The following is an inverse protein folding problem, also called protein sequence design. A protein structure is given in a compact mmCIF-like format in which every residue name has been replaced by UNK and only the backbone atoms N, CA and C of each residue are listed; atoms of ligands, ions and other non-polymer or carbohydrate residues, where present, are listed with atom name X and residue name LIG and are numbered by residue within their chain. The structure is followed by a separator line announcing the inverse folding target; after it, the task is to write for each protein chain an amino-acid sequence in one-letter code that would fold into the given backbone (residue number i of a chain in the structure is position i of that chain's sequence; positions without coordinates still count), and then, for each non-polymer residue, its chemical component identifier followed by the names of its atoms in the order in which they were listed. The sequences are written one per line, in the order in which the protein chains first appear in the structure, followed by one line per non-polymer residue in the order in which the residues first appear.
data_IF_383944308793
#
_entry.id   IF_383944308793
#
_cell.length_a   1.000
_cell.length_b   1.000
_cell.length_c   1.000
_cell.angle_alpha   90.00
_cell.angle_beta   90.00
_cell.angle_gamma   90.00
#
_symmetry.space_group_name_H-M   'P 1'
#
loop_
_entity.id
_entity.type
_entity.pdbx_description
1 polymer ?
#
# COMPACT_ATOMS: atom_id res chain seq x y z
N UNK A 1 0.66 27.76 -18.28
CA UNK A 1 1.06 26.42 -17.29
C UNK A 1 0.41 25.39 -17.20
N UNK A 2 0.25 25.80 -15.62
CA UNK A 2 -0.72 25.16 -14.68
C UNK A 2 -1.90 24.60 -15.27
N UNK A 3 -2.86 25.26 -16.31
CA UNK A 3 -3.63 24.54 -16.96
C UNK A 3 -3.72 23.75 -18.04
N UNK A 4 -2.31 23.74 -19.13
CA UNK A 4 -2.13 22.62 -19.63
C UNK A 4 -1.62 21.16 -19.15
N UNK A 5 -0.93 21.37 -18.21
CA UNK A 5 -0.40 20.45 -17.14
C UNK A 5 -1.77 19.37 -16.88
N UNK A 6 -2.74 20.08 -16.47
CA UNK A 6 -3.99 20.10 -15.35
C UNK A 6 -4.61 18.63 -16.69
N UNK A 7 -4.66 19.62 -18.13
CA UNK A 7 -5.23 19.28 -18.74
C UNK A 7 -4.59 17.70 -19.69
N UNK A 8 -3.86 17.63 -19.36
CA UNK A 8 -3.11 16.14 -20.33
C UNK A 8 -2.82 15.28 -18.58
N UNK A 9 -2.92 15.50 -17.49
CA UNK A 9 -3.21 14.48 -16.42
C UNK A 9 -4.66 14.16 -16.54
N UNK A 10 -5.77 15.05 -16.57
CA UNK A 10 -6.93 14.53 -16.80
C UNK A 10 -7.14 13.58 -18.07
N UNK A 11 -7.01 13.49 -19.24
CA UNK A 11 -6.99 12.98 -19.95
C UNK A 11 -6.08 11.66 -20.10
N UNK A 12 -4.68 11.82 -19.19
CA UNK A 12 -4.47 10.24 -19.06
C UNK A 12 -5.43 9.39 -17.97
N UNK A 13 -5.67 10.11 -16.95
CA UNK A 13 -6.65 9.36 -16.01
C UNK A 13 -8.13 8.84 -16.85
N UNK A 14 -8.69 9.74 -17.77
CA UNK A 14 -9.89 9.88 -18.56
C UNK A 14 -9.29 7.85 -18.87
N UNK A 15 -7.95 8.26 -19.70
CA UNK A 15 -8.16 6.92 -20.38
C UNK A 15 -7.60 5.77 -19.71
N UNK A 16 -7.23 5.83 -18.58
CA UNK A 16 -7.06 5.02 -17.28
C UNK A 16 -8.30 4.07 -16.56
N UNK A 17 -9.02 5.22 -16.39
CA UNK A 17 -10.64 4.76 -16.21
C UNK A 17 -11.32 4.15 -17.34
N UNK A 18 -11.41 4.55 -18.56
CA UNK A 18 -11.70 3.84 -19.74
C UNK A 18 -11.28 2.62 -19.76
N UNK A 19 -9.86 2.25 -19.35
CA UNK A 19 -8.96 0.86 -19.92
C UNK A 19 -10.09 0.11 -18.92
N UNK A 20 -10.35 0.31 -17.51
CA UNK A 20 -10.41 -0.88 -16.20
C UNK A 20 -12.12 -0.73 -16.73
N UNK A 21 -12.55 0.20 -17.50
CA UNK A 21 -14.52 -0.14 -17.52
C UNK A 21 -14.14 -1.31 -18.80
N UNK A 22 -13.70 -0.39 -19.76
CA UNK A 22 -13.72 -1.56 -21.24
C UNK A 22 -13.45 -3.05 -20.51
N UNK A 23 -12.30 -3.15 -20.00
CA UNK A 23 -12.07 -4.68 -19.79
C UNK A 23 -12.92 -5.63 -18.95
N UNK A 24 -13.27 -4.66 -18.37
CA UNK A 24 -14.32 -5.00 -16.95
C UNK A 24 -15.85 -5.85 -17.96
N UNK A 25 -16.06 -4.72 -18.59
CA UNK A 25 -17.41 -4.63 -19.81
C UNK A 25 -16.87 -6.15 -21.01
N UNK A 26 -15.68 -5.86 -21.62
CA UNK A 26 -15.20 -6.77 -22.60
C UNK A 26 -15.13 -8.28 -22.48
N UNK A 27 -14.64 -8.51 -20.85
CA UNK A 27 -13.72 -9.74 -20.61
C UNK A 27 -14.65 -10.23 -18.69
N UNK A 28 -15.67 -10.27 -18.89
CA UNK A 28 -16.18 -10.68 -17.67
C UNK A 28 -16.22 -11.82 -16.72
N UNK A 29 -15.49 -12.79 -17.47
CA UNK A 29 -15.42 -14.20 -17.01
C UNK A 29 -13.72 -14.15 -16.87
N UNK A 30 -13.34 -13.19 -17.39
CA UNK A 30 -11.65 -13.14 -16.86
C UNK A 30 -11.21 -12.51 -15.92
N UNK A 31 -12.45 -11.43 -15.53
CA UNK A 31 -12.12 -10.60 -13.90
C UNK A 31 -12.66 -11.81 -13.14
N UNK A 32 -13.20 -12.35 -13.27
CA UNK A 32 -13.98 -13.57 -12.26
C UNK A 32 -12.82 -14.59 -12.05
N UNK A 33 -12.11 -15.07 -13.10
CA UNK A 33 -11.06 -15.55 -12.84
C UNK A 33 -9.54 -15.02 -12.17
N UNK A 34 -9.48 -13.41 -12.81
CA UNK A 34 -8.44 -12.47 -12.03
C UNK A 34 -8.84 -12.13 -10.66
N UNK A 35 -9.79 -12.42 -10.24
CA UNK A 35 -10.17 -11.64 -8.55
C UNK A 35 -10.01 -13.28 -7.76
N UNK A 36 -9.66 -14.19 -8.22
CA UNK A 36 -8.95 -15.45 -7.66
C UNK A 36 -7.50 -15.68 -7.60
N UNK A 37 -6.80 -15.04 -8.38
CA UNK A 37 -5.46 -14.58 -8.23
C UNK A 37 -4.58 -14.37 -7.23
N UNK A 38 -3.88 -15.23 -6.52
CA UNK A 38 -3.32 -14.70 -5.41
C UNK A 38 -1.85 -13.80 -5.59
N UNK A 39 -1.54 -13.34 -7.09
CA UNK A 39 -0.70 -12.46 -7.50
C UNK A 39 -1.26 -11.33 -7.46
N UNK A 40 -2.51 -10.90 -7.58
CA UNK A 40 -2.78 -9.65 -6.89
C UNK A 40 -4.16 -9.65 -5.95
N UNK A 41 -4.50 -10.46 -5.30
CA UNK A 41 -5.37 -10.95 -4.00
C UNK A 41 -4.94 -11.92 -3.68
N UNK A 42 -4.59 -11.33 -2.25
CA UNK A 42 -4.33 -12.24 -1.24
C UNK A 42 -5.77 -13.34 -0.13
N UNK A 43 -5.40 -13.95 0.70
CA UNK A 43 -6.64 -14.63 1.94
C UNK A 43 -7.22 -13.56 2.43
N UNK A 44 -6.98 -12.44 2.56
CA UNK A 44 -7.32 -11.75 3.32
C UNK A 44 -7.79 -10.24 2.72
N UNK A 45 -7.45 -9.79 1.42
CA UNK A 45 -7.59 -8.96 0.31
C UNK A 45 -8.74 -9.31 -0.65
N UNK A 46 -8.85 -10.71 -0.60
CA UNK A 46 -9.68 -11.18 -1.57
C UNK A 46 -11.24 -10.42 -1.91
N UNK A 47 -11.86 -10.27 -2.87
CA UNK A 47 -13.24 -9.84 -3.15
C UNK A 47 -14.20 -10.60 -2.54
N UNK A 48 -13.93 -11.94 -2.62
CA UNK A 48 -14.89 -13.26 -2.09
C UNK A 48 -15.28 -13.02 -0.42
N UNK A 49 -14.07 -12.40 0.31
CA UNK A 49 -14.07 -12.46 1.25
C UNK A 49 -15.15 -11.03 1.58
N UNK A 50 -15.31 -10.23 0.53
CA UNK A 50 -15.60 -8.36 0.83
C UNK A 50 -17.49 -8.97 0.80
N UNK A 51 -17.87 -9.68 -0.33
CA UNK A 51 -18.83 -10.62 -0.68
C UNK A 51 -19.32 -11.24 0.93
N UNK A 52 -18.63 -11.77 1.39
CA UNK A 52 -18.82 -12.56 2.37
C UNK A 52 -19.35 -12.00 3.89
N UNK A 53 -18.44 -10.95 3.85
CA UNK A 53 -19.00 -9.54 4.36
C UNK A 53 -20.24 -9.19 4.25
N UNK A 54 -20.58 -9.05 3.43
CA UNK A 54 -21.22 -7.53 2.69
C UNK A 54 -22.60 -8.74 3.09
N UNK A 55 -22.62 -9.96 2.93
CA UNK A 55 -23.77 -11.29 3.01
C UNK A 55 -24.07 -11.02 4.36
N UNK A 56 -23.16 -11.37 5.31
CA UNK A 56 -23.01 -11.45 6.69
C UNK A 56 -23.71 -10.11 7.13
N UNK A 57 -22.98 -9.19 7.23
CA UNK A 57 -23.50 -7.70 7.23
C UNK A 57 -25.07 -7.26 6.78
N UNK A 58 -25.80 -7.88 5.97
CA UNK A 58 -26.88 -7.20 5.64
C UNK A 58 -28.26 -8.46 6.16
N UNK A 59 -27.61 -9.64 6.03
CA UNK A 59 -28.49 -10.40 6.82
C UNK A 59 -28.38 -10.82 8.06
N UNK A 60 -27.72 -10.21 8.90
CA UNK A 60 -27.67 -10.66 9.88
C UNK A 60 -28.81 -9.13 10.98
N UNK A 61 -28.33 -7.98 9.90
CA UNK A 61 -29.10 -7.17 10.79
C UNK A 61 -30.39 -6.86 10.71
N UNK A 62 -30.75 -7.68 9.45
CA UNK A 62 -32.42 -7.92 9.31
C UNK A 62 -32.81 -9.42 10.28
N UNK A 63 -31.70 -10.25 11.29
CA UNK A 63 -32.43 -10.82 11.52
C UNK A 63 -32.75 -10.99 13.50
N UNK A 64 -32.16 -9.69 14.01
CA UNK A 64 -31.78 -8.96 15.06
C UNK A 64 -33.15 -9.82 16.12
N UNK A 65 -34.32 -9.57 15.42
CA UNK A 65 -35.58 -9.63 16.40
C UNK A 65 -36.27 -11.02 16.96
N UNK A 66 -35.30 -12.19 16.46
CA UNK A 66 -35.56 -13.75 17.51
C UNK A 66 -35.05 -14.82 17.47
N UNK A 67 -33.46 -14.79 17.67
CA UNK A 67 -32.65 -15.96 18.26
C UNK A 67 -31.40 -15.39 19.17
N UNK A 68 -31.33 -15.70 20.30
CA UNK A 68 -30.13 -15.49 21.01
C UNK A 68 -28.57 -16.54 20.83
N UNK A 69 -28.89 -17.52 20.04
CA UNK A 69 -28.12 -18.08 19.18
C UNK A 69 -26.95 -18.03 17.98
N UNK A 70 -27.46 -16.84 17.11
CA UNK A 70 -27.13 -16.80 15.87
C UNK A 70 -25.54 -15.78 15.78
N UNK A 71 -25.41 -15.16 17.14
CA UNK A 71 -24.56 -13.55 17.33
C UNK A 71 -23.13 -13.39 17.06
N UNK A 72 -22.48 -14.69 16.72
CA UNK A 72 -20.95 -14.90 16.49
C UNK A 72 -20.40 -15.04 15.43
N UNK A 73 -21.14 -15.29 14.56
CA UNK A 73 -20.77 -15.77 13.46
C UNK A 73 -20.32 -14.91 12.04
N UNK A 74 -20.38 -13.23 12.41
CA UNK A 74 -19.89 -12.41 11.09
C UNK A 74 -18.20 -11.91 11.48
N UNK A 75 -18.11 -12.17 12.70
CA UNK A 75 -16.44 -11.91 12.87
C UNK A 75 -15.48 -13.32 12.55
N UNK A 76 -16.05 -14.44 12.90
CA UNK A 76 -15.02 -15.56 12.59
C UNK A 76 -14.96 -15.85 11.43
N UNK A 77 -15.43 -15.36 10.10
CA UNK A 77 -15.44 -15.64 9.03
C UNK A 77 -14.84 -14.85 8.31
N UNK A 78 -15.29 -13.85 8.31
CA UNK A 78 -15.00 -12.42 7.83
C UNK A 78 -13.30 -12.05 7.63
N UNK A 79 -12.51 -12.24 6.88
CA UNK A 79 -11.18 -11.66 6.62
C UNK A 79 -10.49 -10.14 6.51
N UNK A 80 -11.73 -9.56 5.89
CA UNK A 80 -11.32 -8.05 5.55
C UNK A 80 -11.75 -7.29 6.73
N UNK A 81 -11.06 -5.96 7.16
CA UNK A 81 -11.43 -5.22 7.83
C UNK A 81 -12.62 -4.68 8.04
N UNK A 82 -13.27 -4.35 9.08
CA UNK A 82 -14.99 -4.10 8.98
C UNK A 82 -15.42 -3.13 8.33
N UNK A 83 -14.15 -1.48 8.10
CA UNK A 83 -14.55 -0.47 7.61
C UNK A 83 -14.28 -0.75 5.51
N UNK A 84 -13.36 -1.61 5.64
CA UNK A 84 -13.19 -1.69 4.20
C UNK A 84 -14.19 -2.86 3.45
N UNK A 85 -15.20 -3.46 4.34
CA UNK A 85 -16.49 -5.01 4.24
C UNK A 85 -17.52 -4.23 4.26
N UNK A 86 -17.46 -3.01 5.23
CA UNK A 86 -18.82 -1.91 5.28
C UNK A 86 -18.34 -1.05 3.79
N UNK A 87 -17.66 -0.39 3.68
CA UNK A 87 -17.68 0.38 2.30
C UNK A 87 -17.82 -0.53 1.52
N UNK A 88 -17.60 -1.94 1.13
CA UNK A 88 -17.48 -2.22 0.06
C UNK A 88 -19.14 -2.79 0.10
N UNK A 89 -19.94 -3.03 0.95
CA UNK A 89 -21.14 -4.08 1.05
C UNK A 89 -22.07 -3.70 0.14
N UNK A 90 -22.34 -2.41 0.16
CA UNK A 90 -23.39 -2.02 -1.15
C UNK A 90 -23.06 -2.54 -2.39
N UNK A 91 -21.95 -2.55 -2.89
CA UNK A 91 -21.48 -2.96 -4.69
C UNK A 91 -21.10 -4.67 -4.54
N UNK A 92 -21.33 -5.25 -3.47
CA UNK A 92 -21.15 -6.88 -3.19
C UNK A 92 -22.42 -7.55 -3.49
N UNK A 93 -23.56 -6.99 -3.30
CA UNK A 93 -24.72 -7.43 -3.95
C UNK A 93 -25.25 -7.28 -4.79
N UNK A 94 -24.48 -6.55 -6.15
CA UNK A 94 -24.65 -6.23 -7.33
C UNK A 94 -24.29 -7.51 -8.34
N UNK A 95 -25.31 -8.17 -8.93
CA UNK A 95 -25.12 -9.17 -9.81
C UNK A 95 -24.27 -8.95 -11.22
N UNK A 96 -24.21 -7.41 -11.29
CA UNK A 96 -23.66 -6.35 -12.17
C UNK A 96 -22.34 -6.10 -11.73
N UNK A 97 -21.60 -7.22 -12.75
CA UNK A 97 -19.64 -6.82 -12.64
C UNK A 97 -19.30 -5.42 -12.96
N UNK A 98 -19.83 -4.71 -13.53
CA UNK A 98 -19.59 -2.93 -13.77
C UNK A 98 -19.76 -2.44 -12.20
N UNK A 99 -21.23 -2.39 -11.79
CA UNK A 99 -21.12 -1.97 -10.42
C UNK A 99 -20.42 -2.63 -9.33
N UNK A 100 -19.99 -3.86 -9.54
CA UNK A 100 -19.00 -3.97 -8.83
C UNK A 100 -17.47 -3.67 -8.38
N UNK A 101 -17.24 -3.23 -9.44
CA UNK A 101 -15.73 -2.19 -9.91
C UNK A 101 -15.83 -1.04 -9.27
N UNK A 102 -16.63 -0.73 -9.51
CA UNK A 102 -16.87 1.19 -9.42
C UNK A 102 -16.01 1.74 -8.61
N UNK A 103 -16.24 1.00 -7.55
CA UNK A 103 -15.67 1.62 -6.06
C UNK A 103 -14.47 1.79 -6.11
N UNK A 104 -13.58 0.02 -6.34
CA UNK A 104 -12.38 -0.22 -6.92
C UNK A 104 -11.61 1.34 -8.00
N UNK A 105 -12.01 1.28 -8.88
CA UNK A 105 -11.76 3.07 -9.98
C UNK A 105 -11.63 4.07 -8.62
N UNK A 106 -12.93 4.28 -8.30
CA UNK A 106 -13.17 5.34 -7.89
C UNK A 106 -11.58 5.63 -7.46
N UNK A 107 -11.60 4.46 -5.82
CA UNK A 107 -10.32 4.40 -4.80
C UNK A 107 -8.87 4.67 -5.97
N UNK A 108 -8.92 4.08 -7.39
CA UNK A 108 -7.68 4.19 -7.75
C UNK A 108 -7.56 5.75 -8.72
N UNK A 109 -8.50 6.58 -8.80
CA UNK A 109 -8.84 7.73 -9.27
C UNK A 109 -8.01 8.80 -7.87
N UNK A 110 -8.72 8.14 -6.75
CA UNK A 110 -8.47 9.37 -5.54
C UNK A 110 -6.92 9.41 -5.20
N UNK A 111 -6.27 8.12 -5.63
CA UNK A 111 -4.43 7.16 -5.36
C UNK A 111 -4.32 8.13 -6.42
N UNK A 112 -4.35 8.38 -7.68
CA UNK A 112 -3.63 8.96 -8.60
C UNK A 112 -3.65 10.14 -8.49
N UNK A 113 -4.96 11.33 -7.74
CA UNK A 113 -5.05 12.18 -7.43
C UNK A 113 -4.10 12.82 -6.47
N UNK A 114 -4.23 11.84 -5.43
CA UNK A 114 -3.27 11.90 -4.11
C UNK A 114 -1.33 11.99 -5.34
N UNK A 115 -1.35 11.44 -5.33
CA UNK A 115 0.01 11.09 -5.58
C UNK A 115 0.52 12.23 -6.85
N UNK A 116 -0.53 12.84 -7.80
CA UNK A 116 -0.28 13.58 -7.98
C UNK A 116 -0.03 15.24 -7.26
N UNK A 117 -0.84 15.22 -6.11
CA UNK A 117 -1.07 16.31 -5.48
C UNK A 117 0.57 15.97 -4.39
N UNK A 118 1.04 14.66 -4.14
CA UNK A 118 2.20 14.75 -2.81
C UNK A 118 3.62 15.38 -4.14
N UNK A 119 3.21 14.78 -5.60
CA UNK A 119 4.62 15.48 -6.70
C UNK A 119 4.72 17.16 -6.74
N UNK A 120 2.91 17.45 -6.53
CA UNK A 120 3.01 19.25 -6.81
C UNK A 120 3.48 20.00 -5.54
N UNK A 121 2.98 19.19 -4.36
CA UNK A 121 3.76 19.66 -2.84
C UNK A 121 5.02 19.96 -2.68
N UNK A 122 5.29 18.25 -3.08
CA UNK A 122 6.77 18.62 -2.94
C UNK A 122 7.82 19.08 -3.82
N UNK A 123 7.62 19.69 -4.84
CA UNK A 123 8.12 20.42 -5.84
C UNK A 123 8.00 21.85 -5.53
N UNK A 124 6.70 22.24 -4.79
CA UNK A 124 6.63 23.77 -4.66
C UNK A 124 7.31 24.10 -2.97
N UNK A 125 7.42 22.92 -2.10
CA UNK A 125 8.37 22.47 -0.58
C UNK A 125 9.88 22.86 -1.28
N UNK A 126 10.42 22.29 -2.18
CA UNK A 126 11.63 22.02 -2.62
C UNK A 126 12.20 23.69 -3.58
N UNK A 127 11.00 24.27 -4.00
CA UNK A 127 11.45 25.20 -4.86
C UNK A 127 11.75 26.56 -3.43
N UNK A 128 11.07 26.76 -3.04
CA UNK A 128 11.13 27.04 -1.56
C UNK A 128 12.27 27.61 -1.26
N UNK A 129 12.96 26.56 -0.89
CA UNK A 129 14.45 26.29 -0.77
C UNK A 129 15.46 26.58 -1.29
N UNK A 130 15.40 26.67 -2.55
CA UNK A 130 16.20 26.66 -3.56
C UNK A 130 15.86 27.69 -4.67
N UNK A 131 16.04 29.47 -4.11
CA UNK A 131 15.25 30.18 -5.24
C UNK A 131 15.82 30.37 -6.73
N UNK A 132 17.42 29.47 -7.39
CA UNK A 132 17.97 29.75 -8.42
C UNK A 132 17.57 29.12 -9.44
N UNK A 133 16.93 27.56 -9.65
CA UNK A 133 16.71 27.34 -10.42
C UNK A 133 15.61 27.07 -11.29
N UNK A 134 15.62 27.88 -12.68
CA UNK A 134 14.09 27.74 -13.21
C UNK A 134 15.07 26.49 -14.18
N UNK A 135 14.23 25.86 -14.42
CA UNK A 135 14.47 24.49 -15.85
C UNK A 135 13.23 23.82 -16.02
N UNK A 136 11.99 24.48 -16.37
CA UNK A 136 10.91 24.19 -17.28
C UNK A 136 10.90 22.79 -17.76
N UNK A 137 11.66 21.52 -17.35
CA UNK A 137 10.92 20.30 -18.24
C UNK A 137 10.09 20.07 -17.82
N UNK A 138 9.42 19.61 -19.26
CA UNK A 138 8.00 18.84 -18.84
C UNK A 138 7.93 17.84 -18.35
N UNK A 139 6.63 18.27 -17.25
CA UNK A 139 6.96 16.91 -15.85
C UNK A 139 5.67 15.96 -16.59
N UNK A 140 6.15 14.52 -16.29
CA UNK A 140 5.73 13.78 -16.39
C UNK A 140 4.56 13.40 -15.60
N UNK A 141 3.47 13.11 -16.25
CA UNK A 141 2.30 12.98 -15.07
C UNK A 141 2.47 11.62 -14.51
N UNK A 142 2.10 12.47 -13.24
CA UNK A 142 2.17 10.76 -11.82
C UNK A 142 0.55 10.21 -12.03
N UNK A 143 -0.21 11.11 -12.31
CA UNK A 143 -1.35 9.91 -12.55
C UNK A 143 -0.97 9.21 -13.67
N UNK A 144 -0.41 9.94 -14.74
CA UNK A 144 -0.83 8.31 -15.88
C UNK A 144 0.48 7.53 -15.65
N UNK A 145 1.25 8.08 -14.97
CA UNK A 145 2.35 6.56 -14.88
C UNK A 145 1.43 5.80 -13.70
N UNK A 146 0.68 6.20 -12.99
CA UNK A 146 0.01 5.27 -12.01
C UNK A 146 -1.19 4.64 -12.65
N UNK A 147 -2.08 5.15 -13.32
CA UNK A 147 -3.30 4.87 -13.54
C UNK A 147 -2.83 3.59 -15.17
N UNK A 148 -2.24 4.62 -15.83
CA UNK A 148 -1.68 3.13 -16.94
C UNK A 148 -1.12 2.07 -16.73
N UNK A 149 -0.14 1.92 -15.32
CA UNK A 149 0.65 1.14 -15.13
C UNK A 149 -0.23 -0.44 -15.28
N UNK A 150 0.21 -1.36 -16.07
CA UNK A 150 -0.29 -2.06 -16.18
C UNK A 150 -0.48 -3.33 -15.21
N UNK A 151 -0.13 -3.44 -13.86
CA UNK A 151 -0.06 -4.10 -12.66
C UNK A 151 -0.88 -3.25 -12.00
N UNK A 152 -1.02 -2.03 -11.49
CA UNK A 152 -2.37 -1.59 -11.17
C UNK A 152 -3.42 -1.43 -11.81
N UNK A 153 -3.57 -1.43 -13.27
CA UNK A 153 -4.55 -1.93 -14.03
C UNK A 153 -5.52 -3.61 -13.93
N UNK A 154 -4.10 -4.02 -13.43
CA UNK A 154 -4.39 -5.58 -13.04
C UNK A 154 -4.94 -6.11 -11.44
N UNK A 155 -4.30 -4.93 -10.77
CA UNK A 155 -4.47 -5.01 -9.22
C UNK A 155 -5.78 -4.42 -9.42
N UNK A 156 -6.57 -3.17 -9.94
CA UNK A 156 -8.03 -2.97 -9.87
C UNK A 156 -9.55 -3.88 -10.43
N UNK A 157 -8.67 -4.52 -11.31
CA UNK A 157 -9.30 -5.55 -11.73
C UNK A 157 -9.65 -6.80 -11.27
N UNK A 158 -9.00 -7.13 -10.72
CA UNK A 158 -8.95 -7.82 -9.44
C UNK A 158 -9.55 -7.99 -8.49
N UNK A 159 -10.48 -6.44 -8.22
CA UNK A 159 -11.41 -6.32 -7.30
C UNK A 159 -10.49 -6.37 -5.76
N UNK A 160 -8.99 -6.63 -5.71
CA UNK A 160 -8.68 -6.37 -4.29
C UNK A 160 -9.14 -5.50 -3.45
N UNK A 161 -9.16 -5.73 -2.31
CA UNK A 161 -9.13 -4.55 -1.05
C UNK A 161 -7.82 -3.82 -0.68
N UNK A 162 -6.87 -4.20 -1.43
CA UNK A 162 -5.86 -3.39 -1.25
C UNK A 162 -5.26 -2.52 -1.96
N UNK A 163 -6.00 -1.92 -3.14
CA UNK A 163 -6.40 -0.65 -3.41
C UNK A 163 -6.49 0.77 -2.24
N UNK A 164 -7.34 0.04 -1.26
CA UNK A 164 -7.45 0.78 0.37
C UNK A 164 -6.31 1.23 1.32
N UNK A 165 -5.34 0.29 1.02
CA UNK A 165 -4.23 0.44 1.72
C UNK A 165 -3.42 1.19 0.77
N UNK A 166 -3.29 1.53 -0.83
CA UNK A 166 -2.60 2.05 -1.26
C UNK A 166 -3.10 3.93 -1.16
N UNK A 167 -4.10 3.96 -1.31
CA UNK A 167 -4.81 5.61 -0.93
C UNK A 167 -4.62 5.83 0.21
N UNK A 168 -4.71 5.00 1.46
CA UNK A 168 -4.17 5.44 2.92
C UNK A 168 -2.95 5.86 3.21
N UNK A 169 -1.60 4.77 2.39
CA UNK A 169 -0.70 4.94 2.45
C UNK A 169 -0.12 6.26 1.96
N UNK A 170 -1.00 6.51 0.36
CA UNK A 170 -0.40 7.96 -0.34
C UNK A 170 -0.94 9.16 0.76
N UNK A 171 -2.20 8.64 1.46
CA UNK A 171 -2.64 10.35 2.37
C UNK A 171 -1.72 10.44 2.92
N UNK A 172 -1.22 9.25 4.08
CA UNK A 172 -0.04 9.70 5.38
C UNK A 172 0.76 10.41 4.59
N UNK A 173 1.63 9.99 3.44
CA UNK A 173 2.82 10.67 2.91
C UNK A 173 2.23 12.45 2.58
N UNK A 174 1.14 12.16 1.84
CA UNK A 174 0.39 13.64 1.18
C UNK A 174 0.05 14.59 2.56
N UNK A 175 -0.14 14.06 3.64
CA UNK A 175 -0.77 15.10 5.11
C UNK A 175 0.71 15.11 5.66
N UNK A 176 1.61 14.22 5.49
CA UNK A 176 2.65 14.75 6.54
C UNK A 176 3.61 15.57 5.54
N UNK A 177 3.78 15.71 4.53
CA UNK A 177 4.57 16.60 3.09
C UNK A 177 4.36 18.57 4.14
N UNK A 178 3.40 18.86 4.42
CA UNK A 178 3.02 20.37 4.54
C UNK A 178 3.22 20.54 6.17
N UNK A 179 3.95 19.65 6.79
CA UNK A 179 4.13 20.11 8.30
C UNK A 179 4.48 21.11 8.57
N UNK A 180 5.57 21.60 7.44
CA UNK A 180 6.39 23.04 7.88
C UNK A 180 5.21 24.50 7.69
N UNK A 181 4.05 24.01 6.82
CA UNK A 181 3.30 25.06 6.32
C UNK A 181 1.52 24.95 6.71
N UNK A 182 1.68 23.94 7.15
CA UNK A 182 -0.13 23.82 7.63
C UNK A 182 -0.30 23.11 9.17
N UNK A 183 -0.83 24.12 9.77
CA UNK A 183 -1.38 23.90 11.32
C UNK A 183 -2.00 22.16 11.14
N UNK A 184 -2.95 21.74 10.89
CA UNK A 184 -3.60 20.89 10.74
C UNK A 184 -2.93 19.40 10.21
N UNK A 185 -1.37 19.73 9.50
CA UNK A 185 -0.48 18.52 9.33
C UNK A 185 -0.85 17.08 10.19
N UNK A 186 -0.38 17.50 11.24
CA UNK A 186 -0.33 16.44 12.54
C UNK A 186 -1.68 15.82 12.68
N UNK A 187 -2.64 16.41 12.59
CA UNK A 187 -4.26 15.97 12.77
C UNK A 187 -4.49 15.27 11.39
N UNK A 188 -3.93 15.34 10.21
CA UNK A 188 -4.74 14.72 8.93
C UNK A 188 -3.84 13.74 9.12
N UNK A 189 -1.87 13.68 9.25
CA UNK A 189 -1.78 12.46 9.29
C UNK A 189 -2.38 11.61 10.13
N UNK A 190 -2.18 11.61 11.57
CA UNK A 190 -2.70 11.22 12.58
C UNK A 190 -3.78 10.31 12.34
N UNK A 191 -4.57 10.97 11.75
CA UNK A 191 -6.02 10.01 11.07
C UNK A 191 -5.63 9.12 9.79
N UNK A 192 -4.76 9.75 8.84
CA UNK A 192 -4.54 8.68 7.49
C UNK A 192 -4.76 7.42 8.48
N UNK A 193 -3.13 7.84 9.07
CA UNK A 193 -2.10 6.68 9.69
C UNK A 193 -3.10 5.58 10.53
N UNK A 194 -3.80 6.12 11.70
CA UNK A 194 -5.12 5.26 12.06
C UNK A 194 -6.08 4.45 11.09
N UNK A 195 -6.41 5.01 10.23
CA UNK A 195 -6.96 4.28 9.19
C UNK A 195 -6.19 2.90 8.13
N UNK A 196 -4.54 3.56 7.93
CA UNK A 196 -4.01 2.72 7.29
C UNK A 196 -3.56 1.57 8.35
N UNK A 197 -3.23 1.88 9.59
CA UNK A 197 -3.26 0.84 10.91
C UNK A 197 -4.52 -0.23 10.61
N UNK A 198 -5.99 0.41 10.65
CA UNK A 198 -6.58 -0.73 11.03
C UNK A 198 -7.13 -1.38 9.53
N UNK A 199 -6.99 -0.87 8.02
CA UNK A 199 -6.83 -1.14 6.92
C UNK A 199 -5.79 -2.37 6.50
N UNK A 200 -4.58 -2.08 7.06
CA UNK A 200 -3.20 -2.83 6.71
C UNK A 200 -1.96 -2.25 7.79
N UNK A 201 -2.19 -2.68 8.82
CA UNK A 201 -1.32 -2.77 9.94
C UNK A 201 0.14 -3.02 9.43
N UNK A 202 0.75 -3.61 9.01
CA UNK A 202 2.16 -3.84 8.23
C UNK A 202 2.82 -2.87 7.73
N UNK A 203 1.80 -2.04 6.71
CA UNK A 203 2.26 -0.86 6.36
C UNK A 203 2.33 0.70 6.89
N UNK A 204 1.53 0.27 7.88
CA UNK A 204 1.22 1.30 9.15
C UNK A 204 2.42 1.05 9.97
N UNK A 205 3.13 0.03 10.43
CA UNK A 205 4.35 -0.07 10.94
C UNK A 205 5.35 0.26 10.21
N UNK A 206 5.69 -0.12 9.39
CA UNK A 206 6.73 0.11 8.56
C UNK A 206 6.62 1.38 8.06
N UNK A 207 5.99 2.16 7.92
CA UNK A 207 6.11 4.04 7.66
C UNK A 207 5.77 4.74 8.54
N UNK A 208 5.06 4.45 9.63
CA UNK A 208 5.36 4.85 11.19
C UNK A 208 6.81 5.87 11.14
N UNK A 209 7.87 4.74 11.62
CA UNK A 209 8.98 5.43 12.28
C UNK A 209 9.53 6.55 10.99
N UNK A 210 9.40 6.56 10.34
CA UNK A 210 9.81 7.92 9.26
C UNK A 210 9.00 9.09 9.11
N UNK A 211 7.62 8.65 9.70
CA UNK A 211 6.41 9.94 9.68
C UNK A 211 7.05 10.30 11.23
N UNK A 212 7.16 9.53 12.38
CA UNK A 212 7.53 10.05 13.71
C UNK A 212 8.55 11.10 13.49
N UNK A 213 10.11 10.45 12.72
CA UNK A 213 11.04 10.93 12.76
C UNK A 213 11.28 12.21 11.89
N UNK A 214 10.11 12.60 11.01
CA UNK A 214 10.10 13.55 10.14
C UNK A 214 9.14 14.74 10.31
N UNK A 215 8.40 14.18 11.19
CA UNK A 215 8.05 15.78 12.34
C UNK A 215 8.97 16.02 13.22
N UNK A 216 9.69 15.15 14.00
CA UNK A 216 10.33 15.23 14.75
C UNK A 216 11.91 16.27 14.73
N UNK A 217 12.15 16.26 13.30
CA UNK A 217 13.51 16.89 12.43
C UNK A 217 12.73 18.08 11.91
N UNK A 218 12.20 18.34 12.19
CA UNK A 218 11.20 20.27 12.14
C UNK A 218 11.63 20.85 13.36
N UNK A 219 12.53 22.01 12.65
CA UNK A 219 13.35 22.84 13.59
C UNK A 219 11.77 23.35 14.62
N UNK A 220 11.23 24.49 13.48
CA UNK A 220 9.88 25.08 14.12
C UNK A 220 9.04 25.17 12.70
N UNK A 221 7.75 25.27 12.80
CA UNK A 221 7.23 25.31 11.91
C UNK A 221 6.77 27.01 11.61
N UNK A 222 5.73 27.22 10.91
CA UNK A 222 5.47 28.48 10.09
C UNK A 222 4.51 29.04 11.55
N UNK A 223 4.32 28.17 11.96
CA UNK A 223 3.38 29.14 13.46
C UNK A 223 4.18 28.87 14.78
N UNK A 224 5.63 28.77 14.56
CA UNK A 224 6.35 28.46 15.77
C UNK A 224 6.42 27.19 17.00
N UNK A 225 5.74 26.40 15.81
CA UNK A 225 5.51 25.36 16.70
C UNK A 225 7.16 24.19 16.53
N UNK A 226 7.56 23.91 17.82
CA UNK A 226 8.42 22.55 17.72
C UNK A 226 8.43 21.42 16.82
N UNK A 227 9.42 21.04 16.89
CA UNK A 227 9.23 19.01 16.09
C UNK A 227 8.65 18.43 16.94
N UNK A 228 9.57 18.28 18.80
CA UNK A 228 8.94 17.95 19.77
C UNK A 228 7.20 17.70 19.81
N UNK A 229 6.88 19.17 19.89
CA UNK A 229 5.91 19.65 20.15
C UNK A 229 4.51 18.66 18.63
N UNK A 230 4.71 19.16 17.61
CA UNK A 230 4.55 18.02 16.21
C UNK A 230 4.08 17.07 16.55
N UNK A 231 5.40 16.46 16.80
CA UNK A 231 5.39 15.22 16.91
C UNK A 231 4.35 14.37 18.44
N UNK A 232 4.43 14.74 19.81
CA UNK A 232 3.32 14.93 20.69
C UNK A 232 1.77 14.97 19.91
N UNK A 233 1.73 16.06 19.12
CA UNK A 233 0.30 16.05 18.41
C UNK A 233 0.11 15.31 17.69
N UNK A 234 0.94 14.78 16.53
CA UNK A 234 0.39 13.31 15.95
C UNK A 234 -0.17 12.20 16.71
N UNK A 235 1.20 12.06 17.60
CA UNK A 235 0.97 10.54 18.65
C UNK A 235 -0.61 10.76 19.19
N UNK A 236 -0.85 12.28 19.69
CA UNK A 236 -1.95 12.00 20.33
C UNK A 236 -3.16 11.81 19.16
N UNK A 237 -3.24 12.85 17.80
CA UNK A 237 -3.78 12.53 17.19
C UNK A 237 -4.62 11.13 16.58
N UNK A 238 -3.26 10.43 16.34
CA UNK A 238 -3.22 8.79 15.98
C UNK A 238 -4.30 8.27 16.99
N UNK A 239 -3.42 8.15 17.97
CA UNK A 239 -4.15 7.35 19.25
C UNK A 239 -5.37 7.54 19.24
N UNK A 240 -5.89 8.95 19.40
CA UNK A 240 -7.53 9.78 19.36
C UNK A 240 -8.69 9.13 18.24
N UNK A 241 -8.12 9.01 16.97
CA UNK A 241 -8.24 8.70 15.84
C UNK A 241 -8.41 7.48 16.00
N UNK A 242 -7.39 6.44 16.06
CA UNK A 242 -7.55 5.08 16.19
C UNK A 242 -8.85 4.52 17.28
N UNK A 243 -8.42 5.24 18.56
CA UNK A 243 -9.62 4.92 19.74
C UNK A 243 -11.14 5.28 19.12
N UNK A 244 -11.67 6.33 18.40
CA UNK A 244 -12.54 6.50 17.40
C UNK A 244 -12.88 5.77 16.54
N UNK A 245 -12.19 5.14 15.68
CA UNK A 245 -12.60 4.58 15.03
C UNK A 245 -12.77 3.09 15.00
N UNK A 246 -11.87 2.46 16.15
CA UNK A 246 -12.31 1.38 16.86
C UNK A 246 -13.77 1.28 17.43
N UNK A 247 -13.98 2.15 18.11
CA UNK A 247 -15.13 2.28 18.77
C UNK A 247 -16.01 2.50 17.99
N UNK A 248 -16.13 3.45 16.50
CA UNK A 248 -17.07 2.94 15.52
C UNK A 248 -17.32 1.77 15.01
N UNK A 249 -16.46 1.02 14.78
CA UNK A 249 -16.07 -0.43 14.19
C UNK A 249 -17.39 -1.51 15.32
N UNK A 250 -16.74 -1.11 16.31
CA UNK A 250 -17.69 -1.94 17.60
C UNK A 250 -19.00 -1.63 17.71
N UNK A 251 -19.29 -0.34 17.37
CA UNK A 251 -20.44 -0.19 17.88
C UNK A 251 -22.00 0.02 16.78
N UNK A 252 -21.09 0.10 15.62
CA UNK A 252 -22.03 0.74 14.46
C UNK A 252 -21.68 -0.53 13.18
N UNK A 253 -21.09 -1.21 13.59
CA UNK A 253 -20.16 -2.36 12.17
C UNK A 253 -20.46 -3.71 12.30
N UNK A 254 -19.70 -3.62 13.90
CA UNK A 254 -19.95 -5.36 14.07
C UNK A 254 -20.25 -4.93 15.33
N UNK A 255 -21.62 -4.50 16.15
CA UNK A 255 -22.41 -4.31 17.25
C UNK A 255 -21.89 -6.00 18.38
N UNK A 256 -22.25 -6.82 18.06
CA UNK A 256 -22.15 -8.00 18.80
C UNK A 256 -21.02 -9.13 19.03
N UNK A 257 -19.83 -9.02 18.21
CA UNK A 257 -19.02 -9.58 17.87
C UNK A 257 -17.70 -9.27 19.19
N UNK A 258 -17.89 -8.10 19.63
CA UNK A 258 -17.15 -7.74 20.73
C UNK A 258 -15.35 -7.22 19.92
N UNK A 259 -15.14 -6.37 20.51
CA UNK A 259 -13.76 -5.94 20.32
C UNK A 259 -12.37 -6.65 19.47
N UNK A 260 -12.33 -7.78 20.46
CA UNK A 260 -11.04 -8.58 21.06
C UNK A 260 -11.30 -9.28 19.65
N UNK A 261 -11.88 -10.35 19.59
CA UNK A 261 -12.97 -11.61 18.36
C UNK A 261 -12.25 -10.60 16.90
N UNK A 262 -12.71 -9.12 16.46
CA UNK A 262 -12.58 -8.55 15.24
C UNK A 262 -11.20 -7.95 15.18
N UNK A 263 -10.37 -8.10 16.10
CA UNK A 263 -8.61 -7.28 16.54
C UNK A 263 -8.35 -8.48 15.70
N UNK A 264 -8.01 -10.03 16.75
CA UNK A 264 -7.97 -11.10 16.38
C UNK A 264 -8.10 -11.76 14.80
N UNK A 265 -9.22 -11.90 14.49
CA UNK A 265 -9.67 -12.14 12.87
C UNK A 265 -8.78 -11.24 12.19
N UNK A 266 -8.83 -10.00 11.98
CA UNK A 266 -9.00 -8.63 10.50
C UNK A 266 -7.11 -8.67 11.05
N UNK A 267 -6.43 -8.95 12.26
CA UNK A 267 -5.16 -8.68 12.38
C UNK A 267 -4.06 -9.82 12.96
N UNK A 268 -4.32 -10.33 13.58
CA UNK A 268 -3.64 -11.09 14.29
C UNK A 268 -3.23 -12.47 13.47
N UNK A 269 -4.46 -13.06 13.25
CA UNK A 269 -4.39 -14.06 12.42
C UNK A 269 -3.74 -14.09 11.34
N UNK A 270 -3.93 -12.97 10.28
CA UNK A 270 -2.91 -12.54 9.40
C UNK A 270 -0.97 -13.19 9.89
N UNK A 271 -1.00 -12.97 11.14
CA UNK A 271 0.45 -13.33 11.72
C UNK A 271 0.36 -14.33 12.03
N UNK A 272 -0.62 -15.37 12.18
CA UNK A 272 -0.26 -16.75 12.89
C UNK A 272 0.37 -17.85 11.83
N UNK A 273 -0.28 -17.37 10.44
CA UNK A 273 0.41 -17.99 9.47
C UNK A 273 -0.73 -19.55 9.20
N UNK A 274 -1.97 -18.87 9.46
CA UNK A 274 -3.12 -20.04 9.48
C UNK A 274 -3.29 -20.12 7.93
N UNK A 275 -3.03 -19.28 7.30
CA UNK A 275 -3.60 -19.32 5.90
C UNK A 275 -2.63 -19.32 4.65
N UNK A 276 -2.01 -20.80 5.30
CA UNK A 276 -0.86 -21.71 4.30
C UNK A 276 -1.12 -21.75 2.55
N UNK A 277 -1.62 -20.92 1.78
CA UNK A 277 -2.25 -20.90 0.15
C UNK A 277 -1.11 -20.13 -0.48
N UNK A 278 -0.87 -20.59 -1.84
CA UNK A 278 0.21 -20.64 -2.56
C UNK A 278 -0.15 -19.26 -2.82
N UNK A 279 1.26 -17.95 -2.54
CA UNK A 279 0.85 -16.58 -2.94
C UNK A 279 2.50 -16.00 -3.51
N UNK A 280 2.62 -15.14 -4.17
CA UNK A 280 4.08 -15.10 -4.06
C UNK A 280 5.19 -14.09 -3.72
N UNK A 281 4.50 -14.56 -1.80
CA UNK A 281 5.80 -13.97 -0.80
C UNK A 281 6.45 -15.63 -0.65
N UNK A 282 7.31 -15.38 -0.04
CA UNK A 282 8.39 -16.65 0.31
C UNK A 282 7.76 -17.23 1.18
N UNK A 283 7.19 -16.96 2.12
CA UNK A 283 6.63 -17.90 3.43
C UNK A 283 5.95 -18.86 3.65
N UNK A 284 4.22 -18.57 2.55
CA UNK A 284 3.47 -20.33 2.30
C UNK A 284 4.52 -21.51 1.92
N UNK A 285 5.66 -21.48 1.17
CA UNK A 285 6.13 -22.46 1.14
C UNK A 285 7.44 -23.33 2.52
N UNK A 286 7.76 -22.35 3.20
CA UNK A 286 8.56 -22.16 3.92
C UNK A 286 7.77 -23.04 4.92
N UNK A 287 6.79 -22.03 5.70
CA UNK A 287 5.78 -22.70 6.35
C UNK A 287 4.91 -23.98 6.39
N UNK A 288 4.73 -24.39 5.06
CA UNK A 288 3.89 -26.02 4.96
C UNK A 288 5.17 -26.78 4.60
N UNK A 289 6.33 -26.59 5.08
CA UNK A 289 7.14 -27.90 5.26
C UNK A 289 7.98 -27.74 6.78
N UNK A 290 7.38 -26.69 7.43
CA UNK A 290 7.50 -26.91 9.02
C UNK A 290 6.36 -27.44 9.85
N UNK A 291 6.98 -27.85 11.20
CA UNK A 291 5.95 -28.62 11.83
C UNK A 291 4.95 -27.63 12.37
N UNK A 292 3.68 -27.67 12.62
CA UNK A 292 3.18 -27.20 13.72
C UNK A 292 3.61 -26.34 14.54
N UNK A 293 4.17 -27.08 15.69
CA UNK A 293 4.76 -26.48 16.69
C UNK A 293 5.50 -25.63 17.11
N UNK A 294 6.14 -25.20 15.72
CA UNK A 294 7.16 -24.11 15.81
C UNK A 294 6.84 -23.25 14.60
N UNK A 295 5.77 -23.74 13.71
CA UNK A 295 5.54 -22.40 13.13
C UNK A 295 4.79 -20.72 13.06
N UNK A 296 4.15 -20.69 14.50
CA UNK A 296 3.98 -19.53 15.05
C UNK A 296 5.03 -18.87 15.04
N UNK A 297 5.81 -19.25 15.89
CA UNK A 297 7.13 -18.53 16.55
C UNK A 297 8.04 -18.44 14.72
N UNK A 298 8.57 -19.02 13.95
CA UNK A 298 8.70 -18.47 12.69
C UNK A 298 7.74 -17.74 12.04
N UNK A 299 6.79 -17.60 12.50
CA UNK A 299 5.93 -16.64 11.87
C UNK A 299 5.88 -15.12 11.86
N UNK A 300 5.86 -14.84 13.47
CA UNK A 300 6.36 -14.01 13.91
C UNK A 300 7.59 -13.52 13.65
N UNK A 301 8.61 -14.10 13.74
CA UNK A 301 10.48 -13.89 13.46
C UNK A 301 10.30 -13.36 11.86
N UNK A 302 9.47 -14.24 11.23
CA UNK A 302 10.06 -13.81 9.65
C UNK A 302 9.40 -12.18 8.69
N UNK A 303 8.17 -12.08 9.95
CA UNK A 303 6.60 -11.05 9.61
C UNK A 303 7.66 -10.15 10.54
N UNK A 304 8.43 -10.42 11.72
CA UNK A 304 8.87 -9.16 12.16
C UNK A 304 10.17 -8.78 11.45
N UNK A 305 11.14 -9.62 10.77
CA UNK A 305 12.34 -9.15 10.23
C UNK A 305 12.00 -7.88 9.17
N UNK A 306 10.87 -8.34 8.63
CA UNK A 306 9.98 -7.22 7.50
C UNK A 306 10.13 -5.73 7.86
N UNK A 307 9.99 -5.53 9.46
CA UNK A 307 9.43 -4.59 9.96
C UNK A 307 10.77 -4.31 10.77
N UNK A 308 11.55 -5.26 11.32
CA UNK A 308 12.98 -4.43 11.42
C UNK A 308 14.07 -3.96 10.77
N UNK A 309 14.31 -4.20 9.57
CA UNK A 309 14.73 -4.30 8.11
C UNK A 309 14.33 -2.72 7.95
N UNK A 310 12.86 -2.22 8.07
CA UNK A 310 12.77 -1.13 7.19
C UNK A 310 13.12 -0.22 8.31
N UNK A 311 12.79 -0.70 9.86
CA UNK A 311 13.34 0.61 10.49
C UNK A 311 14.62 0.58 10.96
N UNK A 312 15.47 -0.42 10.47
CA UNK A 312 16.98 -0.36 10.11
C UNK A 312 17.06 0.73 9.01
N UNK A 313 16.82 0.67 8.17
CA UNK A 313 16.85 1.30 6.73
C UNK A 313 16.51 2.84 7.59
N UNK A 314 15.43 2.94 7.80
CA UNK A 314 14.63 4.29 8.03
C UNK A 314 16.03 5.15 9.42
N UNK A 315 16.24 4.27 10.33
CA UNK A 315 17.29 4.94 11.03
C UNK A 315 18.54 5.00 10.36
N UNK A 316 18.75 4.42 9.54
CA UNK A 316 20.63 4.24 9.13
C UNK A 316 20.40 5.97 8.28
N UNK A 317 19.22 5.68 7.35
CA UNK A 317 19.44 6.72 6.23
C UNK A 317 18.85 8.12 6.63
N UNK A 318 18.36 8.23 7.95
CA UNK A 318 17.53 9.64 8.55
C UNK A 318 18.52 10.65 8.46
N UNK A 319 19.74 10.23 8.48
CA UNK A 319 20.58 11.77 8.31
C UNK A 319 21.02 12.06 6.82
N UNK A 320 21.20 10.86 5.75
CA UNK A 320 21.41 11.27 4.79
C UNK A 320 20.37 11.37 3.93
N UNK A 321 19.25 11.18 4.31
CA UNK A 321 18.21 11.06 3.39
C UNK A 321 17.04 11.98 4.27
N UNK A 322 15.76 12.13 3.43
CA UNK A 322 14.56 12.58 4.06
C UNK A 322 13.41 11.40 4.86
N UNK A 323 13.76 11.90 5.82
CA UNK A 323 13.11 10.69 7.09
C UNK A 323 11.65 9.97 6.26
N UNK A 324 11.32 10.70 5.25
CA UNK A 324 9.52 10.00 5.00
C UNK A 324 10.60 9.25 3.87
N UNK A 325 11.12 9.36 2.81
CA UNK A 325 11.89 8.93 1.60
C UNK A 325 12.35 7.70 2.43
N UNK A 326 13.05 7.72 3.53
CA UNK A 326 13.68 6.44 4.20
C UNK A 326 12.88 5.55 4.47
N UNK A 327 11.63 6.02 5.03
CA UNK A 327 10.55 5.28 4.95
C UNK A 327 9.97 3.89 4.12
N UNK A 328 9.84 5.34 3.14
CA UNK A 328 9.04 4.45 1.99
C UNK A 328 10.13 3.29 1.11
N UNK A 329 11.27 3.64 1.57
CA UNK A 329 12.42 2.19 0.82
C UNK A 329 12.27 1.39 2.10
N UNK A 330 12.23 1.95 3.04
CA UNK A 330 11.50 0.59 4.27
C UNK A 330 10.60 -0.19 3.97
N UNK A 331 9.64 0.52 3.25
CA UNK A 331 8.20 0.38 3.45
C UNK A 331 8.32 -0.92 1.91
N UNK A 332 8.95 -0.73 1.20
CA UNK A 332 9.26 -1.58 -0.48
C UNK A 332 9.95 -3.03 0.41
N UNK A 333 11.23 -2.46 1.23
CA UNK A 333 11.61 -3.95 1.83
C UNK A 333 10.83 -4.70 2.87
N UNK A 334 10.21 -3.75 3.33
CA UNK A 334 8.83 -4.73 4.32
C UNK A 334 7.98 -5.51 3.58
N UNK A 335 7.15 -5.26 2.29
CA UNK A 335 6.46 -5.91 1.47
C UNK A 335 7.08 -7.19 0.72
N UNK A 336 8.73 -7.11 0.37
CA UNK A 336 9.27 -7.92 0.01
C UNK A 336 9.71 -9.38 0.87
N UNK A 337 9.12 -9.19 1.86
CA UNK A 337 9.65 -9.79 3.29
C UNK A 337 8.17 -10.05 4.05
N UNK A 338 6.93 -9.75 3.33
CA UNK A 338 5.58 -9.88 3.82
C UNK A 338 5.03 -11.38 3.64
N UNK A 339 4.62 -11.47 4.67
CA UNK A 339 3.72 -13.35 4.13
C UNK A 339 2.58 -13.19 2.98
N UNK A 340 2.11 -12.23 2.77
CA UNK A 340 0.91 -12.21 1.91
C UNK A 340 1.37 -11.01 0.83
N UNK A 341 2.66 -10.86 -0.01
CA UNK A 341 2.91 -9.41 -0.66
C UNK A 341 1.90 -9.84 -2.10
N UNK A 342 1.65 -8.34 -2.80
CA UNK A 342 0.88 -8.67 -3.89
C UNK A 342 2.07 -7.81 -5.01
N UNK A 343 1.63 -7.97 -6.33
CA UNK A 343 2.39 -7.49 -7.18
C UNK A 343 1.79 -6.32 -7.38
N UNK A 344 0.81 -5.70 -6.69
CA UNK A 344 0.14 -4.55 -6.86
C UNK A 344 1.00 -3.55 -5.64
N UNK A 345 1.35 -4.22 -4.63
CA UNK A 345 2.09 -3.47 -3.67
C UNK A 345 3.28 -3.28 -4.42
N UNK A 346 4.33 -3.77 -4.96
CA UNK A 346 5.28 -3.63 -5.47
C UNK A 346 4.98 -2.37 -6.36
N UNK A 347 4.27 -2.36 -7.32
CA UNK A 347 4.28 -1.32 -8.74
C UNK A 347 3.58 -0.02 -7.54
N UNK A 348 2.41 -0.39 -6.59
CA UNK A 348 2.05 1.15 -6.15
C UNK A 348 3.58 1.41 -5.47
N UNK A 349 4.00 0.80 -4.37
CA UNK A 349 5.28 1.77 -3.63
C UNK A 349 6.72 2.56 -4.79
N UNK A 350 6.49 1.40 -5.60
CA UNK A 350 7.45 2.69 -6.83
C UNK A 350 7.39 3.76 -7.11
N UNK A 351 5.82 3.58 -7.94
CA UNK A 351 4.92 5.29 -8.16
C UNK A 351 5.28 6.11 -7.09
N UNK A 352 4.94 5.62 -5.76
CA UNK A 352 4.65 6.33 -4.58
C UNK A 352 6.38 7.03 -3.93
N UNK A 353 7.47 5.83 -4.36
CA UNK A 353 8.84 6.28 -4.28
C UNK A 353 9.28 7.68 -5.39
N UNK A 354 8.61 7.01 -6.30
CA UNK A 354 8.89 8.17 -7.80
C UNK A 354 7.99 10.00 -6.74
N UNK A 355 6.90 9.29 -7.18
CA UNK A 355 6.34 10.76 -6.67
C UNK A 355 6.80 11.63 -5.99
N UNK A 356 7.20 10.70 -4.38
CA UNK A 356 7.76 11.72 -2.98
C UNK A 356 9.18 12.04 -3.78
N UNK A 357 10.47 10.90 -3.72
CA UNK A 357 12.18 11.22 -4.33
C UNK A 357 12.21 12.04 -5.16
N UNK A 358 11.06 12.02 -6.22
CA UNK A 358 11.70 13.45 -7.49
C UNK A 358 10.97 14.73 -6.97
N UNK A 359 10.03 14.46 -6.35
CA UNK A 359 9.62 15.72 -5.28
C UNK A 359 10.60 16.27 -4.65
N UNK A 360 11.03 15.95 -4.05
CA UNK A 360 11.98 16.43 -2.71
C UNK A 360 13.30 16.63 -3.25
N UNK A 361 13.39 16.18 -4.42
CA UNK A 361 14.92 16.06 -5.21
C UNK A 361 15.83 15.17 -4.60
N UNK A 362 15.15 14.13 -4.17
CA UNK A 362 16.46 13.15 -3.52
C UNK A 362 16.71 11.93 -4.80
N UNK A 363 15.41 11.98 -5.47
CA UNK A 363 15.58 10.85 -6.96
C UNK A 363 16.01 11.87 -8.18
N UNK A 364 16.45 11.97 -9.04
CA UNK A 364 16.29 12.07 -10.21
C UNK A 364 15.30 11.46 -10.93
N UNK A 365 14.80 12.13 -12.34
CA UNK A 365 13.67 11.61 -12.53
C UNK A 365 13.91 10.34 -13.80
N UNK A 366 14.76 10.79 -14.68
CA UNK A 366 15.53 9.58 -15.20
C UNK A 366 15.43 8.23 -14.43
N UNK A 367 15.98 8.18 -13.11
CA UNK A 367 16.43 7.28 -12.43
C UNK A 367 15.25 6.54 -11.84
N UNK A 368 14.19 7.63 -11.42
CA UNK A 368 12.74 7.27 -10.92
C UNK A 368 12.00 6.33 -11.71
N UNK A 369 12.29 6.45 -13.31
CA UNK A 369 11.27 6.20 -14.26
C UNK A 369 12.02 4.73 -14.50
N UNK A 370 13.37 4.64 -14.37
CA UNK A 370 14.34 2.99 -14.38
C UNK A 370 13.67 2.51 -13.49
N UNK A 371 13.39 2.67 -12.21
CA UNK A 371 13.11 2.34 -10.59
C UNK A 371 11.95 1.33 -11.25
N UNK A 372 10.57 1.86 -11.66
CA UNK A 372 9.37 1.64 -11.83
C UNK A 372 9.40 0.90 -12.95
N UNK A 373 10.34 1.13 -14.10
CA UNK A 373 10.02 0.27 -15.29
C UNK A 373 10.67 -0.78 -15.11
N UNK A 374 11.96 -0.71 -14.47
CA UNK A 374 12.14 -2.13 -13.59
C UNK A 374 11.11 -3.20 -12.46
N UNK A 375 10.68 -2.58 -11.99
CA UNK A 375 9.70 -2.74 -10.86
C UNK A 375 8.24 -3.47 -11.73
N UNK A 376 7.81 -2.85 -12.58
CA UNK A 376 6.91 -3.36 -13.66
C UNK A 376 7.55 -4.16 -14.84
N UNK A 377 8.35 -4.62 -15.19
CA UNK A 377 9.18 -5.51 -15.47
C UNK A 377 8.79 -6.66 -15.05
N UNK A 378 9.61 -6.67 -13.17
CA UNK A 378 9.73 -7.58 -12.86
C UNK A 378 8.19 -8.27 -12.70
N UNK A 379 7.37 -7.31 -12.19
CA UNK A 379 6.38 -7.63 -11.77
C UNK A 379 5.52 -8.76 -12.76
N UNK A 380 5.55 -8.18 -14.44
CA UNK A 380 4.79 -8.63 -15.37
C UNK A 380 5.81 -10.09 -15.71
N UNK A 381 6.90 -9.88 -15.56
CA UNK A 381 7.27 -11.48 -15.79
C UNK A 381 7.38 -12.58 -14.26
N UNK A 382 7.22 -11.82 -13.23
CA UNK A 382 6.80 -12.93 -12.26
C UNK A 382 5.67 -13.34 -12.66
N UNK A 383 4.19 -12.25 -12.83
CA UNK A 383 3.34 -12.84 -13.22
C UNK A 383 2.75 -13.99 -14.44
N UNK A 384 3.28 -13.68 -15.51
CA UNK A 384 3.49 -14.49 -16.68
C UNK A 384 3.96 -16.01 -16.45
N UNK A 385 5.36 -16.03 -15.69
CA UNK A 385 5.78 -17.26 -14.97
C UNK A 385 4.85 -18.33 -13.56
N UNK A 386 4.31 -16.96 -12.58
CA UNK A 386 3.14 -18.22 -11.86
C UNK A 386 2.22 -18.63 -12.37
N UNK A 387 1.64 -17.79 -13.66
CA UNK A 387 0.60 -18.46 -14.62
C UNK A 387 1.09 -19.61 -14.99
N UNK A 388 2.51 -20.15 -15.56
CA UNK A 388 2.78 -21.22 -16.21
C UNK A 388 3.16 -22.17 -15.31
N UNK A 389 3.64 -22.10 -13.98
CA UNK A 389 3.94 -22.76 -13.06
C UNK A 389 2.91 -23.46 -12.26
N UNK A 390 2.03 -22.67 -12.07
CA UNK A 390 0.84 -22.99 -11.26
C UNK A 390 -0.34 -23.96 -12.09
N UNK A 391 -0.01 -23.57 -13.62
CA UNK A 391 -0.73 -24.07 -14.64
C UNK A 391 -0.23 -26.08 -14.34
N UNK A 392 1.20 -25.59 -14.43
CA UNK A 392 1.72 -27.14 -14.86
C UNK A 392 1.85 -27.58 -13.45
N UNK A 393 1.78 -27.09 -12.63
CA UNK A 393 1.65 -27.80 -10.69
C UNK A 393 -0.13 -28.61 -10.62
N UNK A 394 -1.04 -27.48 -10.68
CA UNK A 394 -2.38 -27.95 -10.34
C UNK A 394 -3.34 -28.59 -11.51
N UNK A 395 -2.81 -27.84 -12.58
CA UNK A 395 -3.75 -27.99 -13.84
C UNK A 395 -3.31 -29.57 -14.22
N UNK A 396 -2.38 -29.62 -14.72
CA UNK A 396 -1.69 -30.68 -15.56
C UNK A 396 -0.84 -31.63 -14.38
N UNK A 397 -0.72 -31.17 -13.22
CA UNK A 397 0.16 -32.31 -12.38
C UNK A 397 1.39 -32.79 -12.94
N UNK A 398 2.03 -31.93 -14.02
CA UNK A 398 3.63 -32.00 -14.81
C UNK A 398 4.46 -31.82 -13.86
N UNK A 399 3.99 -30.60 -12.93
CA UNK A 399 5.20 -29.80 -12.27
C UNK A 399 4.85 -30.34 -10.91
N UNK A 400 5.90 -29.87 -10.07
CA UNK A 400 5.77 -29.39 -8.77
C UNK A 400 5.62 -28.28 -7.96
N UNK A 401 5.66 -27.97 -6.52
CA UNK A 401 5.25 -26.38 -5.62
C UNK A 401 6.53 -26.18 -5.95
N UNK A 402 7.79 -26.90 -5.72
CA UNK A 402 8.94 -26.55 -6.12
C UNK A 402 9.23 -25.08 -7.38
N UNK A 403 9.12 -25.73 -8.67
CA UNK A 403 8.67 -24.67 -9.84
C UNK A 403 8.07 -22.80 -9.35
N UNK A 404 7.13 -23.65 -8.85
CA UNK A 404 6.30 -21.70 -8.55
C UNK A 404 6.72 -21.54 -7.25
N UNK A 405 7.66 -21.91 -6.17
CA UNK A 405 8.49 -21.77 -5.45
C UNK A 405 9.68 -21.26 -5.89
N UNK A 406 10.15 -21.18 -6.83
CA UNK A 406 11.40 -20.95 -7.51
C UNK A 406 10.85 -19.57 -8.03
N UNK A 407 9.61 -19.19 -8.26
CA UNK A 407 8.93 -18.08 -9.10
C UNK A 407 8.92 -16.75 -8.27
N UNK A 408 8.45 -17.47 -6.64
CA UNK A 408 8.30 -16.41 -5.59
C UNK A 408 9.91 -15.65 -5.23
N UNK A 409 10.68 -16.72 -5.07
CA UNK A 409 11.98 -16.59 -4.92
C UNK A 409 12.43 -15.15 -5.46
N UNK A 410 12.52 -15.60 -7.08
CA UNK A 410 12.41 -14.57 -8.09
C UNK A 410 11.89 -12.93 -7.93
N UNK A 411 10.48 -12.82 -7.29
CA UNK A 411 9.96 -12.03 -7.15
C UNK A 411 10.67 -11.25 -5.90
N UNK A 412 11.08 -11.77 -4.84
CA UNK A 412 12.01 -11.34 -3.44
C UNK A 412 13.20 -10.74 -3.90
N UNK A 413 13.61 -11.36 -5.10
CA UNK A 413 15.40 -11.08 -5.02
C UNK A 413 14.99 -9.91 -5.78
N UNK A 414 13.62 -9.72 -6.60
CA UNK A 414 13.40 -8.45 -7.41
C UNK A 414 13.16 -7.23 -7.03
N UNK A 415 12.57 -7.03 -5.80
CA UNK A 415 11.99 -6.83 -5.08
C UNK A 415 13.22 -5.59 -4.26
N UNK A 416 14.35 -6.69 -3.37
CA UNK A 416 15.57 -7.07 -2.37
C UNK A 416 16.52 -5.63 -4.01
N UNK A 417 16.28 -6.01 -5.23
CA UNK A 417 17.39 -5.73 -6.15
C UNK A 417 16.26 -4.14 -6.71
N UNK A 418 15.24 -3.53 -6.36
CA UNK A 418 14.60 -2.65 -6.58
C UNK A 418 14.82 -1.44 -5.28
N UNK A 419 15.04 -1.95 -3.98
CA UNK A 419 15.36 -1.33 -2.85
C UNK A 419 16.85 -0.88 -3.02
N UNK A 420 17.59 -2.09 -2.97
CA UNK A 420 18.95 -1.51 -3.31
C UNK A 420 19.09 -0.25 -4.78
N UNK A 421 18.81 -0.65 -5.67
CA UNK A 421 19.15 0.31 -6.40
C UNK A 421 18.00 1.83 -6.26
N UNK A 422 16.82 1.79 -5.46
CA UNK A 422 16.52 3.23 -5.07
C UNK A 422 17.41 3.89 -3.87
N UNK A 423 17.76 2.62 -3.20
CA UNK A 423 19.43 3.39 -2.30
C UNK A 423 19.99 3.98 -3.05
N UNK A 424 21.02 3.20 -3.67
CA UNK A 424 22.54 3.43 -4.61
C UNK A 424 21.83 4.94 -5.22
N UNK A 425 20.90 5.10 -5.78
CA UNK A 425 20.59 6.60 -6.79
C UNK A 425 20.45 7.61 -5.82
N UNK A 426 19.97 7.08 -4.50
CA UNK A 426 19.44 8.38 -3.39
C UNK A 426 20.76 8.84 -2.92
N UNK A 427 21.93 8.14 -2.43
CA UNK A 427 23.08 7.71 -1.53
C UNK A 427 24.37 8.49 -2.92
N UNK A 428 23.87 7.96 -4.03
CA UNK A 428 25.38 8.72 -5.15
C UNK A 428 24.95 10.51 -5.07
N UNK A 429 23.96 10.57 -5.36
CA UNK A 429 23.40 11.93 -5.87
C UNK A 429 23.46 13.09 -4.71
N UNK A 430 23.85 12.45 -3.54
CA UNK A 430 24.29 13.59 -1.95
C UNK A 430 25.61 13.55 -1.99
N UNK A 431 26.21 12.52 -2.58
CA UNK A 431 27.92 12.63 -2.22
C UNK A 431 28.23 13.25 -3.97
N UNK A 432 27.76 13.61 -4.90
CA UNK A 432 27.93 14.45 -5.97
C UNK A 432 27.81 16.10 -4.85
N UNK A 433 26.59 16.25 -4.46
CA UNK A 433 25.83 17.54 -4.00
C UNK A 433 26.69 17.81 -2.84
N UNK A 434 27.44 17.17 -2.26
CA UNK A 434 28.85 17.28 -1.07
C UNK A 434 30.28 17.76 -1.56
N UNK A 435 30.49 16.78 -2.32
CA UNK A 435 31.62 16.87 -3.24
C UNK A 435 31.34 18.58 -3.93
N UNK A 436 30.78 18.59 -4.59
CA UNK A 436 30.25 20.19 -5.01
C UNK A 436 30.37 21.64 -4.28
N UNK A 437 29.76 20.89 -3.35
CA UNK A 437 30.24 21.96 -1.77
C UNK A 437 31.06 22.49 -1.70
N UNK A 438 32.00 21.38 -1.71
CA UNK A 438 33.48 20.93 -1.04
C UNK A 438 34.39 22.05 -2.17
N UNK A 439 33.93 21.51 -3.18
CA UNK A 439 34.42 22.45 -4.21
C UNK A 439 34.49 23.91 -4.24
N UNK A 440 33.35 24.57 -3.87
CA UNK A 440 32.39 25.70 -3.81
C UNK A 440 33.69 26.84 -2.09
N UNK A 441 33.83 25.73 -1.44
CA UNK A 441 33.90 26.03 -0.16
C UNK A 441 35.70 26.46 -0.37
#
# INVERSE_FOLDING_TARGET
MLSHQTSNDLRLVSIGVFLRLFFARAFPSALAHLSDRFEFSTAFDAFSHAKEFAHLFFHFSSSSSSSAGGEKLVTSSSRVSPFVGAFFAPFCESNDDLLSIVPFVIIDVLSAIVLSQIYARGCACSRRKNSKEEGTKTQASIAGLYMLNPIIILSCLSRTTKVVQFLFTALVVYAALDVETNKRSPMLTGGAMAMLSLVHLPSAVAVLPGVLLHFWSVRENAFGTSGKSLTTHFVSQYVCALGTFVNIADKYIVPNDGLNEWLRVSIFDRYRGEELQPNVGLHWYVYSLMWERFMQWYCIAFQGCGIVCSLAITVRFVRSQSPLFSALVGLLCATALASHPTLGELAFTTVLILAYGTSVRVLERSEAIKIIANGTMIALAIFGLSFVTLRAWLITRTGNPNYFFAVTLMYSVGQVYITYETLTFALSKKEIEESARQKAA
#
